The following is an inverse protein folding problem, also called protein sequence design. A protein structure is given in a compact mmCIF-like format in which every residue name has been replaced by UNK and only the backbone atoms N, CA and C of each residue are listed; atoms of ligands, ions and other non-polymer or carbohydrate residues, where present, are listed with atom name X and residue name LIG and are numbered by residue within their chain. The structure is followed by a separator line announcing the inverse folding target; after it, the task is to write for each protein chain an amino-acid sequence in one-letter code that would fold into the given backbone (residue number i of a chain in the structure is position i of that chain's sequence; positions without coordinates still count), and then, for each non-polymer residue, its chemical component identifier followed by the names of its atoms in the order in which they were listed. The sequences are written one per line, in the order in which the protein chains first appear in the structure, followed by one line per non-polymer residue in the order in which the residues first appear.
data_IF_989142151087
#
_entry.id   IF_989142151087
#
_cell.length_a   1.000
_cell.length_b   1.000
_cell.length_c   1.000
_cell.angle_alpha   90.00
_cell.angle_beta   90.00
_cell.angle_gamma   90.00
#
_symmetry.space_group_name_H-M   'P 1'
#
loop_
_entity.id
_entity.type
_entity.pdbx_description
1 polymer ?
#
# COMPACT_ATOMS: atom_id res chain seq x y z
N UNK A 1 11.93 -41.62 18.90
CA UNK A 1 10.72 -42.17 19.33
C UNK A 1 10.26 -40.97 19.04
N UNK A 2 8.87 -41.39 18.06
CA UNK A 2 7.76 -40.17 17.73
C UNK A 2 7.05 -39.58 18.87
N UNK A 3 7.23 -38.70 19.50
CA UNK A 3 6.27 -38.20 20.58
C UNK A 3 4.40 -38.07 20.11
N UNK A 4 3.52 -38.94 20.07
CA UNK A 4 2.05 -38.25 19.99
C UNK A 4 2.04 -37.01 20.15
N UNK A 5 0.90 -36.83 19.27
CA UNK A 5 0.57 -35.40 19.78
C UNK A 5 -0.26 -35.69 20.63
N UNK A 6 -0.49 -34.83 21.81
CA UNK A 6 -1.15 -34.48 22.68
C UNK A 6 -1.95 -33.45 22.60
N UNK A 7 -3.19 -33.70 22.59
CA UNK A 7 -4.19 -32.91 22.51
C UNK A 7 -4.60 -31.73 23.86
N UNK A 8 -4.07 -32.22 24.96
CA UNK A 8 -4.30 -31.54 26.09
C UNK A 8 -2.78 -30.76 25.98
N UNK A 9 -1.74 -31.31 26.15
CA UNK A 9 -0.37 -30.29 26.20
C UNK A 9 -0.60 -29.22 24.95
N UNK A 10 -1.21 -29.70 24.05
CA UNK A 10 -1.55 -28.58 22.57
C UNK A 10 -2.89 -27.33 23.47
N UNK A 11 -3.88 -27.46 23.78
CA UNK A 11 -4.49 -27.24 24.30
C UNK A 11 -4.32 -26.16 25.51
N UNK A 12 -3.72 -26.58 25.96
CA UNK A 12 -2.70 -26.01 27.38
C UNK A 12 -2.10 -24.59 26.84
N UNK A 13 -1.32 -25.10 26.19
CA UNK A 13 0.05 -24.08 25.56
C UNK A 13 -0.93 -23.11 24.09
N UNK A 14 -1.92 -23.33 23.52
CA UNK A 14 -2.67 -22.08 22.81
C UNK A 14 -3.18 -21.65 23.81
N UNK A 15 -3.82 -21.79 25.23
CA UNK A 15 -4.91 -20.87 25.80
C UNK A 15 -3.59 -20.21 26.54
N UNK A 16 -2.32 -20.31 27.24
CA UNK A 16 -1.42 -19.55 27.60
C UNK A 16 -0.53 -18.71 26.38
N UNK A 17 -1.16 -19.10 25.16
CA UNK A 17 -0.11 -18.07 24.19
C UNK A 17 -1.26 -17.18 23.97
N UNK A 18 -2.56 -16.98 23.81
CA UNK A 18 -3.91 -16.54 23.72
C UNK A 18 -3.59 -15.44 24.95
N UNK A 19 -3.57 -16.08 26.58
CA UNK A 19 -2.95 -14.93 27.24
C UNK A 19 -2.13 -14.07 27.23
N UNK A 20 -0.83 -14.38 27.16
CA UNK A 20 -0.11 -13.70 26.67
C UNK A 20 0.28 -12.85 25.58
N UNK A 21 -0.80 -12.90 24.38
CA UNK A 21 -1.27 -12.22 23.44
C UNK A 21 -2.14 -11.23 24.13
N UNK A 22 -3.47 -11.65 25.03
CA UNK A 22 -3.80 -10.90 25.38
C UNK A 22 -2.79 -9.39 26.73
N UNK A 23 -2.02 -10.25 27.29
CA UNK A 23 -1.15 -9.08 28.09
C UNK A 23 -0.44 -8.58 27.38
N UNK A 24 -0.15 -8.16 25.82
CA UNK A 24 0.84 -8.05 24.99
C UNK A 24 2.39 -8.13 25.86
N UNK A 25 2.70 -9.88 26.17
CA UNK A 25 4.01 -10.07 26.43
C UNK A 25 4.15 -11.08 25.93
N UNK A 26 4.83 -10.36 25.12
CA UNK A 26 6.36 -10.73 24.25
C UNK A 26 7.21 -11.87 24.64
N UNK A 27 7.76 -12.09 25.25
CA UNK A 27 8.73 -12.88 26.05
C UNK A 27 8.08 -14.14 26.78
N UNK A 28 6.81 -14.20 26.98
CA UNK A 28 5.95 -15.39 27.29
C UNK A 28 5.75 -16.01 26.03
N UNK A 29 5.36 -15.23 24.69
CA UNK A 29 4.62 -15.78 23.83
C UNK A 29 5.88 -16.58 23.05
N UNK A 30 7.56 -15.83 23.19
CA UNK A 30 8.80 -16.29 22.63
C UNK A 30 9.18 -17.34 23.45
N UNK A 31 8.89 -17.65 24.97
CA UNK A 31 9.07 -18.91 25.41
C UNK A 31 8.49 -20.29 25.38
N UNK A 32 6.91 -19.60 25.00
CA UNK A 32 6.14 -20.79 25.00
C UNK A 32 6.19 -21.33 23.51
N UNK A 33 6.73 -20.68 22.63
CA UNK A 33 7.12 -21.23 21.32
C UNK A 33 8.49 -21.65 20.96
N UNK A 34 8.93 -21.65 21.61
CA UNK A 34 10.55 -22.10 22.49
C UNK A 34 9.99 -23.57 22.52
N UNK A 35 9.26 -23.27 23.68
CA UNK A 35 8.77 -24.84 24.62
C UNK A 35 8.19 -25.94 23.56
N UNK A 36 7.43 -25.29 22.32
CA UNK A 36 6.67 -25.97 21.82
C UNK A 36 7.76 -27.14 20.53
N UNK A 37 9.16 -26.68 20.71
CA UNK A 37 9.73 -27.42 20.32
C UNK A 37 10.76 -28.40 20.92
N UNK A 38 10.41 -28.22 22.56
CA UNK A 38 10.98 -29.36 23.25
C UNK A 38 12.47 -28.85 23.60
N UNK A 39 12.58 -27.35 23.65
CA UNK A 39 13.43 -26.75 23.79
C UNK A 39 14.96 -26.66 22.80
N UNK A 40 14.42 -27.29 21.54
CA UNK A 40 15.03 -27.77 20.25
C UNK A 40 14.77 -26.60 19.18
N UNK A 41 14.97 -24.70 18.99
CA UNK A 41 14.73 -24.29 17.92
C UNK A 41 15.02 -24.61 16.19
N UNK A 42 14.52 -25.11 15.69
CA UNK A 42 14.83 -25.70 14.31
C UNK A 42 15.94 -24.18 13.90
N UNK A 43 17.42 -24.63 13.55
CA UNK A 43 17.72 -23.77 12.78
C UNK A 43 17.70 -23.83 11.43
N UNK A 44 16.63 -23.11 10.85
CA UNK A 44 16.79 -22.54 9.53
C UNK A 44 17.54 -21.56 8.73
N UNK A 45 18.15 -22.45 7.96
CA UNK A 45 19.14 -21.75 7.08
C UNK A 45 18.36 -21.71 6.17
N UNK A 46 18.40 -20.31 4.91
CA UNK A 46 17.80 -20.27 3.88
C UNK A 46 18.99 -20.18 2.56
N UNK A 47 19.33 -21.27 2.15
CA UNK A 47 19.74 -20.93 1.38
C UNK A 47 19.10 -21.33 -0.31
N UNK A 48 18.93 -19.99 -1.00
CA UNK A 48 18.55 -19.75 -2.22
C UNK A 48 16.94 -19.65 -2.09
N UNK A 49 16.24 -20.63 -2.73
CA UNK A 49 15.09 -20.93 -2.49
C UNK A 49 14.68 -22.14 -1.69
N UNK A 50 15.21 -22.95 -1.28
CA UNK A 50 15.16 -23.97 -0.02
C UNK A 50 15.23 -23.58 1.04
N UNK A 51 14.35 -23.49 2.14
CA UNK A 51 14.39 -23.89 3.87
C UNK A 51 14.78 -24.85 4.06
N UNK A 52 16.25 -25.24 4.36
CA UNK A 52 16.55 -26.55 4.88
C UNK A 52 16.43 -26.42 6.75
N UNK A 53 15.25 -27.15 7.21
CA UNK A 53 15.94 -27.10 8.79
C UNK A 53 16.79 -28.30 9.04
N UNK A 54 17.64 -27.97 9.60
CA UNK A 54 18.82 -28.84 10.16
C UNK A 54 18.17 -28.81 11.54
N UNK A 55 18.08 -30.22 12.15
CA UNK A 55 17.63 -30.47 13.53
C UNK A 55 17.43 -31.79 13.82
N UNK A 56 17.90 -32.64 15.19
CA UNK A 56 17.19 -34.28 15.45
C UNK A 56 15.44 -34.01 14.95
N UNK A 57 14.68 -32.94 15.12
CA UNK A 57 13.57 -32.78 15.39
C UNK A 57 12.76 -33.25 13.83
N UNK A 58 13.51 -33.71 12.75
CA UNK A 58 12.77 -34.82 11.60
C UNK A 58 11.47 -35.17 12.01
N UNK A 59 10.00 -35.03 12.21
CA UNK A 59 9.09 -35.96 11.95
C UNK A 59 8.24 -34.95 13.70
N UNK A 60 8.80 -34.29 14.49
CA UNK A 60 8.34 -33.90 15.26
C UNK A 60 6.83 -32.78 15.07
N UNK A 61 5.64 -32.50 15.69
CA UNK A 61 4.75 -31.51 15.28
C UNK A 61 5.29 -30.51 16.49
N UNK A 62 5.52 -29.70 15.94
CA UNK A 62 5.63 -28.39 16.76
C UNK A 62 4.43 -27.76 17.01
N UNK A 63 3.86 -27.83 18.69
CA UNK A 63 2.63 -26.71 18.87
C UNK A 63 2.64 -25.69 18.27
N UNK A 64 1.99 -24.92 17.93
CA UNK A 64 1.96 -23.32 18.05
C UNK A 64 2.85 -22.52 17.05
N UNK A 65 3.76 -23.49 16.45
CA UNK A 65 4.85 -23.47 15.57
C UNK A 65 4.78 -23.79 13.82
N UNK A 66 3.28 -24.42 13.88
CA UNK A 66 2.85 -24.71 12.20
C UNK A 66 2.31 -23.65 11.53
N UNK A 67 2.22 -23.85 10.21
CA UNK A 67 1.62 -23.32 9.22
C UNK A 67 0.07 -22.04 9.68
N UNK A 68 -0.67 -23.13 10.07
CA UNK A 68 -1.87 -22.82 10.94
C UNK A 68 -2.15 -22.13 12.00
N UNK A 69 -0.86 -22.35 13.03
CA UNK A 69 -1.21 -21.64 14.20
C UNK A 69 -0.33 -20.45 14.25
N UNK A 70 0.49 -20.35 13.44
CA UNK A 70 1.09 -19.37 13.31
C UNK A 70 0.05 -18.11 12.38
N UNK A 71 -0.52 -18.28 11.12
CA UNK A 71 -1.61 -17.21 11.30
C UNK A 71 -2.57 -17.15 12.11
N UNK A 72 -3.27 -17.90 12.69
CA UNK A 72 -3.93 -17.82 13.65
C UNK A 72 -3.53 -17.12 14.63
N UNK A 73 -2.24 -17.33 15.92
CA UNK A 73 -2.12 -16.29 16.84
C UNK A 73 -1.34 -14.58 16.36
N UNK A 74 -1.31 -14.82 15.18
CA UNK A 74 -0.79 -13.59 14.60
C UNK A 74 -2.31 -12.70 14.03
N UNK A 75 -3.11 -13.44 13.52
CA UNK A 75 -4.57 -13.03 13.22
C UNK A 75 -5.50 -12.30 14.74
N UNK A 76 -5.06 -13.35 15.62
CA UNK A 76 -5.65 -12.71 17.33
C UNK A 76 -4.46 -11.78 17.44
N UNK A 77 -3.51 -11.67 17.58
CA UNK A 77 -2.67 -10.99 18.15
C UNK A 77 -3.00 -9.10 17.06
N UNK A 78 -3.44 -9.25 15.86
CA UNK A 78 -4.07 -7.88 14.76
C UNK A 78 -5.54 -8.14 15.61
N UNK A 79 -6.18 -8.58 15.29
CA UNK A 79 -7.48 -8.80 16.42
C UNK A 79 -6.97 -7.84 17.49
N UNK A 80 -6.82 -7.92 18.43
CA UNK A 80 -6.45 -7.64 19.91
C UNK A 80 -5.58 -6.10 19.77
N UNK A 81 -5.35 -5.83 18.83
CA UNK A 81 -4.34 -4.72 18.39
C UNK A 81 -2.96 -4.77 19.13
N UNK A 82 -1.98 -5.94 19.12
CA UNK A 82 -1.11 -5.84 20.34
C UNK A 82 -0.20 -5.50 19.52
N UNK A 83 0.64 -4.63 19.23
CA UNK A 83 1.68 -4.40 17.88
C UNK A 83 2.76 -5.10 19.06
N UNK A 84 3.30 -4.95 19.87
CA UNK A 84 4.86 -5.17 20.19
C UNK A 84 4.30 -7.45 19.79
N UNK A 85 3.97 -7.51 20.49
CA UNK A 85 3.44 -9.00 19.27
C UNK A 85 3.17 -9.36 17.67
N UNK A 86 2.33 -8.10 17.24
CA UNK A 86 2.69 -8.63 16.11
C UNK A 86 3.89 -8.40 15.28
N UNK A 87 4.38 -7.41 15.65
CA UNK A 87 6.19 -6.79 15.37
C UNK A 87 6.96 -8.51 15.72
N UNK A 88 7.01 -8.96 16.84
CA UNK A 88 7.32 -9.97 16.91
C UNK A 88 6.89 -11.29 15.72
N UNK A 89 5.72 -11.56 15.82
CA UNK A 89 5.01 -12.57 15.10
C UNK A 89 5.74 -12.71 13.66
N UNK A 90 6.05 -11.23 13.10
CA UNK A 90 6.13 -10.65 11.30
C UNK A 90 7.92 -10.88 11.50
N UNK A 91 8.74 -10.31 12.62
CA UNK A 91 10.09 -10.58 12.17
C UNK A 91 10.90 -11.56 12.94
N UNK A 92 10.70 -11.70 14.00
CA UNK A 92 11.18 -12.72 15.18
C UNK A 92 11.22 -13.83 15.43
N UNK A 93 9.86 -13.96 15.69
CA UNK A 93 8.34 -15.03 16.04
C UNK A 93 8.95 -15.92 14.97
N UNK A 94 8.40 -15.79 13.81
CA UNK A 94 7.93 -16.77 12.55
C UNK A 94 7.83 -16.30 11.16
N UNK A 95 8.43 -15.47 10.71
CA UNK A 95 8.28 -14.18 9.98
C UNK A 95 8.07 -14.54 8.43
N UNK A 96 7.06 -13.77 7.90
CA UNK A 96 6.50 -13.52 7.02
C UNK A 96 7.44 -13.94 5.37
N UNK A 97 8.49 -13.93 5.83
CA UNK A 97 9.83 -14.49 4.13
C UNK A 97 9.89 -15.67 4.53
N UNK A 98 9.66 -16.35 5.74
CA UNK A 98 9.99 -18.11 5.35
C UNK A 98 8.61 -18.90 4.97
N UNK A 99 7.49 -18.26 5.40
CA UNK A 99 6.44 -18.74 4.49
C UNK A 99 5.84 -18.57 2.94
N UNK A 100 6.30 -18.03 2.45
CA UNK A 100 6.59 -17.80 0.88
C UNK A 100 7.17 -19.14 0.24
N UNK A 101 6.29 -19.86 0.08
CA UNK A 101 6.89 -21.22 -1.05
C UNK A 101 7.89 -20.56 -2.04
N UNK A 102 8.64 -21.38 -2.68
CA UNK A 102 9.34 -21.29 -3.48
C UNK A 102 8.20 -21.23 -4.83
N UNK A 103 7.74 -19.77 -5.06
CA UNK A 103 6.97 -19.57 -6.51
C UNK A 103 7.88 -18.76 -7.41
N UNK A 104 7.45 -18.83 -8.70
CA UNK A 104 7.95 -17.73 -9.85
C UNK A 104 8.30 -16.33 -9.19
N UNK A 105 9.15 -15.46 -9.43
CA UNK A 105 8.81 -14.60 -9.02
C UNK A 105 7.75 -13.22 -9.36
N UNK A 106 6.94 -13.49 -10.15
CA UNK A 106 5.63 -13.06 -10.77
C UNK A 106 4.94 -13.39 -9.69
N UNK A 107 4.56 -14.92 -9.59
CA UNK A 107 3.56 -15.75 -8.57
C UNK A 107 3.82 -15.24 -7.14
N UNK A 108 5.23 -14.96 -6.98
CA UNK A 108 5.65 -14.51 -5.29
C UNK A 108 5.12 -12.99 -5.27
N UNK A 109 5.22 -12.29 -6.30
CA UNK A 109 4.67 -10.68 -5.84
C UNK A 109 2.74 -10.91 -6.24
N UNK A 110 2.04 -11.43 -6.87
CA UNK A 110 0.68 -11.74 -6.24
C UNK A 110 0.34 -12.08 -4.87
N UNK A 111 1.00 -13.15 -4.45
CA UNK A 111 1.15 -13.64 -3.24
C UNK A 111 1.23 -13.41 -2.08
N UNK A 112 2.73 -12.00 -2.61
CA UNK A 112 2.89 -11.09 -1.58
C UNK A 112 1.81 -9.96 -1.24
N UNK A 113 1.10 -10.08 -2.52
CA UNK A 113 -0.07 -8.54 -2.66
C UNK A 113 -1.13 -9.18 -1.65
N UNK A 114 -1.39 -10.68 -2.08
CA UNK A 114 -2.54 -11.25 -1.90
C UNK A 114 -2.37 -11.68 -0.17
N UNK A 115 -1.09 -11.69 0.50
CA UNK A 115 -1.11 -11.34 1.64
C UNK A 115 -1.17 -10.85 2.40
N UNK A 116 -0.37 -9.58 1.77
CA UNK A 116 -0.52 -8.03 2.56
C UNK A 116 -1.90 -7.54 2.58
N UNK A 117 -2.91 -7.64 1.60
CA UNK A 117 -3.86 -7.15 1.48
C UNK A 117 -4.80 -8.01 3.20
N UNK A 118 -4.74 -9.22 2.91
CA UNK A 118 -5.44 -10.35 4.13
C UNK A 118 -5.31 -9.74 5.80
N UNK A 119 -3.98 -9.02 6.11
CA UNK A 119 -3.29 -8.57 7.09
C UNK A 119 -4.12 -7.25 7.17
N UNK A 120 -4.39 -6.38 6.17
CA UNK A 120 -4.70 -5.28 6.38
C UNK A 120 -6.32 -5.12 6.44
N UNK A 121 -6.58 -6.61 5.68
CA UNK A 121 -8.31 -6.52 5.59
C UNK A 121 -8.37 -7.21 7.35
N UNK A 122 -7.88 -7.78 8.20
CA UNK A 122 -8.11 -8.29 9.25
C UNK A 122 -8.21 -7.05 10.48
N UNK A 123 -6.70 -6.27 10.24
CA UNK A 123 -6.66 -4.86 10.93
C UNK A 123 -8.06 -3.92 11.27
N UNK A 124 -8.07 -3.90 9.66
CA UNK A 124 -9.46 -3.02 9.46
C UNK A 124 -11.02 -3.77 9.93
N UNK A 125 -10.82 -4.72 9.87
CA UNK A 125 -11.94 -5.46 10.11
C UNK A 125 -11.78 -5.35 11.68
N UNK A 126 -11.47 -5.26 12.46
CA UNK A 126 -11.16 -5.19 14.18
C UNK A 126 -10.65 -3.82 14.57
N UNK A 127 -10.76 -2.78 13.73
CA UNK A 127 -10.15 -1.34 13.87
C UNK A 127 -9.30 -0.97 14.55
N UNK A 128 -8.00 -2.09 14.46
CA UNK A 128 -6.67 -2.26 14.75
C UNK A 128 -5.41 -1.39 14.63
N UNK A 129 -6.15 0.29 15.21
CA UNK A 129 -5.70 1.46 15.16
C UNK A 129 -3.85 1.19 14.91
N UNK A 130 -2.82 1.01 15.93
CA UNK A 130 -2.08 0.58 16.30
C UNK A 130 -1.22 -0.16 15.08
N UNK A 131 -1.64 -1.16 14.90
CA UNK A 131 -1.01 -2.45 13.52
C UNK A 131 -1.47 -1.83 12.56
N UNK A 132 -2.58 -1.12 12.26
CA UNK A 132 -3.03 -0.27 11.16
C UNK A 132 -1.62 0.46 10.57
N UNK A 133 -1.13 1.80 11.48
CA UNK A 133 -0.53 2.60 11.35
C UNK A 133 1.09 2.00 10.98
N UNK A 134 1.24 0.71 11.80
CA UNK A 134 2.33 -0.44 11.64
C UNK A 134 2.52 -0.78 10.18
N UNK A 135 1.84 -1.28 9.98
CA UNK A 135 1.71 -1.90 8.81
C UNK A 135 1.69 -0.74 7.65
N UNK A 136 1.01 0.58 7.92
CA UNK A 136 1.56 1.43 6.98
C UNK A 136 2.79 2.20 6.80
N UNK A 137 3.47 2.42 8.31
CA UNK A 137 4.90 2.27 8.15
C UNK A 137 5.74 1.48 7.54
N UNK A 138 5.70 0.06 7.65
CA UNK A 138 6.31 -0.75 6.11
C UNK A 138 5.86 -1.05 5.12
N UNK A 139 4.75 -0.11 4.20
CA UNK A 139 4.70 0.27 2.87
C UNK A 139 3.80 -0.24 3.08
N UNK A 140 2.81 -0.61 3.45
CA UNK A 140 1.30 -1.17 3.04
C UNK A 140 0.53 -0.07 2.81
N UNK A 141 -0.24 -0.34 2.03
CA UNK A 141 -1.48 0.79 1.76
C UNK A 141 -2.95 0.46 1.53
N UNK A 142 -3.36 0.97 2.49
CA UNK A 142 -5.14 0.64 2.47
C UNK A 142 -5.81 0.90 0.93
N UNK A 143 -6.68 -0.03 0.78
CA UNK A 143 -7.43 -0.04 -0.58
C UNK A 143 -8.51 1.07 -0.28
N UNK A 144 -9.39 1.60 -1.09
CA UNK A 144 -10.79 2.40 -1.29
C UNK A 144 -11.71 1.86 -0.31
N UNK A 145 -11.94 0.83 -0.67
CA UNK A 145 -12.72 -0.12 0.09
C UNK A 145 -12.44 -0.15 1.91
N UNK A 146 -11.09 -0.29 2.17
CA UNK A 146 -10.51 -0.66 3.51
C UNK A 146 -10.73 1.27 3.86
N UNK A 147 -10.40 2.15 3.18
CA UNK A 147 -10.20 3.49 3.83
C UNK A 147 -12.10 3.68 3.88
N UNK A 148 -12.83 3.40 3.40
CA UNK A 148 -14.04 3.52 3.64
C UNK A 148 -14.47 2.79 5.30
N UNK A 149 -14.39 1.40 4.92
CA UNK A 149 -14.71 0.48 6.05
C UNK A 149 -13.88 1.05 7.56
N UNK A 150 -12.76 1.39 7.48
CA UNK A 150 -11.93 2.19 8.24
C UNK A 150 -12.86 4.04 9.14
N UNK A 151 -13.19 4.53 8.00
CA UNK A 151 -14.01 5.61 8.11
C UNK A 151 -15.23 5.16 9.18
N UNK A 152 -15.98 4.29 8.76
CA UNK A 152 -17.25 3.42 9.05
C UNK A 152 -17.09 3.39 10.65
N UNK A 153 -16.15 2.67 11.09
CA UNK A 153 -15.59 1.98 12.44
C UNK A 153 -15.50 3.33 13.03
N UNK A 154 -14.94 4.56 12.56
CA UNK A 154 -14.46 5.54 13.59
C UNK A 154 -15.30 6.73 13.61
N UNK A 155 -16.67 6.30 13.23
CA UNK A 155 -17.44 7.25 12.81
C UNK A 155 -17.36 8.71 11.78
N UNK A 156 -16.08 8.37 11.10
CA UNK A 156 -15.37 9.61 10.28
C UNK A 156 -16.03 9.57 8.82
N UNK A 157 -17.47 8.86 8.70
CA UNK A 157 -18.02 9.04 7.89
C UNK A 157 -18.35 10.56 7.02
N UNK A 158 -19.18 11.12 7.68
CA UNK A 158 -19.03 12.70 7.11
C UNK A 158 -17.55 13.19 6.64
N UNK A 159 -16.70 13.30 7.35
CA UNK A 159 -15.21 13.48 6.84
C UNK A 159 -14.67 12.49 5.68
N UNK A 160 -14.81 11.43 5.52
CA UNK A 160 -14.59 10.58 4.42
C UNK A 160 -15.41 11.02 3.34
N UNK A 161 -16.87 11.58 3.22
CA UNK A 161 -18.08 11.75 2.22
C UNK A 161 -17.52 13.37 1.53
N UNK A 162 -16.93 13.82 2.59
CA UNK A 162 -16.34 15.50 2.16
C UNK A 162 -14.72 15.15 1.15
N UNK A 163 -14.40 14.29 0.96
CA UNK A 163 -13.18 14.15 -0.02
C UNK A 163 -13.98 12.85 -0.98
N UNK A 164 -14.93 12.88 -1.05
CA UNK A 164 -15.22 11.86 -2.17
C UNK A 164 -15.45 12.02 -3.58
N UNK A 165 -15.16 13.53 -4.27
CA UNK A 165 -14.76 13.96 -5.38
C UNK A 165 -13.33 13.12 -5.72
N UNK A 166 -12.57 13.45 -4.68
CA UNK A 166 -10.55 12.82 -4.87
C UNK A 166 -10.99 10.99 -5.11
N UNK A 167 -11.91 10.37 -3.99
CA UNK A 167 -11.93 9.34 -3.55
C UNK A 167 -12.74 8.37 -4.51
N UNK A 168 -13.13 8.93 -5.81
CA UNK A 168 -13.68 8.98 -7.23
C UNK A 168 -12.89 8.80 -8.59
N UNK A 169 -11.83 9.31 -8.31
CA UNK A 169 -10.54 9.43 -9.26
C UNK A 169 -9.49 8.96 -8.76
N UNK A 170 -9.43 8.72 -7.62
CA UNK A 170 -7.88 7.01 -7.71
C UNK A 170 -8.00 6.34 -8.46
N UNK A 171 -9.13 5.28 -9.23
CA UNK A 171 -8.81 4.35 -9.79
C UNK A 171 -8.64 4.19 -11.23
N UNK A 172 -8.52 6.14 -11.51
CA UNK A 172 -7.94 6.67 -13.09
C UNK A 172 -7.03 6.80 -12.81
N UNK A 173 -6.15 7.27 -11.86
CA UNK A 173 -4.58 6.89 -11.47
C UNK A 173 -4.12 5.55 -11.73
N UNK A 174 -4.70 4.63 -10.97
CA UNK A 174 -4.22 3.07 -11.25
C UNK A 174 -4.44 2.81 -12.55
N UNK A 175 -5.83 2.86 -13.07
CA UNK A 175 -5.78 2.76 -14.62
C UNK A 175 -4.48 3.21 -15.38
N UNK A 176 -4.25 4.20 -14.95
CA UNK A 176 -3.26 5.42 -15.94
C UNK A 176 -2.08 4.25 -15.31
N UNK A 177 -1.65 4.23 -14.65
CA UNK A 177 0.03 3.42 -14.33
C UNK A 177 0.08 2.68 -15.06
N UNK A 178 -1.11 1.41 -15.04
CA UNK A 178 -1.01 0.40 -16.05
C UNK A 178 -0.70 0.92 -17.09
N UNK A 179 -1.90 1.38 -17.84
CA UNK A 179 -1.78 1.66 -19.00
C UNK A 179 -0.27 2.22 -19.71
N UNK A 180 0.46 3.33 -18.57
CA UNK A 180 2.01 3.36 -19.30
C UNK A 180 2.74 2.41 -18.95
N UNK A 181 3.04 1.58 -17.61
CA UNK A 181 3.46 -0.02 -17.90
C UNK A 181 3.16 -0.64 -19.41
N UNK A 182 2.42 -1.12 -19.23
CA UNK A 182 1.57 -1.74 -20.88
C UNK A 182 2.48 -1.41 -21.64
N UNK A 183 2.77 0.11 -21.87
CA UNK A 183 3.40 0.90 -23.21
C UNK A 183 4.96 0.71 -23.03
N UNK A 184 5.66 -0.02 -22.19
CA UNK A 184 7.19 0.42 -21.43
C UNK A 184 6.97 1.42 -20.71
N UNK A 185 6.66 2.51 -20.33
CA UNK A 185 6.80 3.70 -19.60
C UNK A 185 7.14 3.85 -18.28
N UNK A 186 7.97 3.06 -17.96
CA UNK A 186 8.07 2.32 -16.68
C UNK A 186 7.94 3.41 -15.33
N UNK A 187 9.22 4.23 -16.16
CA UNK A 187 9.07 5.57 -14.97
C UNK A 187 8.13 6.82 -14.78
N UNK A 188 7.44 6.48 -15.63
CA UNK A 188 5.92 7.88 -15.38
C UNK A 188 4.71 6.62 -15.08
N UNK A 189 4.81 5.06 -15.32
CA UNK A 189 3.61 4.03 -14.34
C UNK A 189 4.57 4.68 -12.78
N UNK A 190 5.54 4.56 -12.57
CA UNK A 190 5.81 4.77 -10.79
C UNK A 190 5.57 5.79 -10.43
N UNK A 191 5.65 6.67 -10.96
CA UNK A 191 5.58 7.98 -10.69
C UNK A 191 3.98 8.49 -10.14
N UNK A 192 3.30 8.10 -11.56
CA UNK A 192 1.85 7.98 -10.98
C UNK A 192 1.40 7.10 -9.74
N UNK A 193 1.67 5.96 -9.86
CA UNK A 193 1.66 5.04 -8.67
C UNK A 193 2.19 5.23 -7.20
N UNK A 194 2.93 6.00 -7.53
CA UNK A 194 3.47 6.79 -6.20
C UNK A 194 2.41 8.13 -5.45
N UNK A 195 2.13 8.53 -6.62
CA UNK A 195 0.99 9.62 -6.36
C UNK A 195 -0.18 9.09 -5.53
N UNK A 196 -0.64 7.64 -6.47
CA UNK A 196 -1.66 6.93 -6.20
C UNK A 196 -1.59 6.55 -4.50
N UNK A 197 -0.46 6.18 -4.28
CA UNK A 197 -0.21 5.68 -2.86
C UNK A 197 0.15 6.91 -2.08
N UNK A 198 0.45 8.19 -2.67
CA UNK A 198 0.07 9.22 -1.57
C UNK A 198 -0.59 9.70 -0.94
N UNK A 199 -1.87 9.54 -2.02
CA UNK A 199 -3.37 10.23 -1.90
C UNK A 199 -3.74 9.24 -0.79
N UNK A 200 -3.73 8.26 -1.12
CA UNK A 200 -4.54 7.20 -0.22
C UNK A 200 -3.81 7.06 1.72
N UNK A 201 -2.31 7.72 1.25
CA UNK A 201 -1.92 7.58 2.73
C UNK A 201 -2.20 8.97 3.63
N UNK A 202 -2.60 10.04 3.15
CA UNK A 202 -3.36 11.65 2.86
C UNK A 202 -4.64 11.36 3.51
N UNK A 203 -5.07 10.81 2.64
CA UNK A 203 -6.86 10.44 3.28
C UNK A 203 -6.48 10.14 4.28
N UNK A 204 -5.53 8.40 5.01
CA UNK A 204 -5.90 8.13 5.86
C UNK A 204 -5.50 9.12 6.98
N UNK A 205 -4.14 9.86 7.12
CA UNK A 205 -3.67 10.42 7.68
C UNK A 205 -5.32 11.77 8.05
N UNK A 206 -5.62 11.94 7.45
CA UNK A 206 -6.75 13.21 7.25
C UNK A 206 -7.60 12.69 8.23
N UNK A 207 -8.26 11.27 7.72
CA UNK A 207 -8.97 10.58 8.46
C UNK A 207 -8.67 10.36 10.23
N UNK A 208 -7.33 9.91 9.99
CA UNK A 208 -6.82 10.24 12.01
C UNK A 208 -6.95 11.00 12.33
N UNK A 209 -6.55 12.12 11.56
CA UNK A 209 -6.94 13.78 12.20
C UNK A 209 -8.06 14.47 12.52
N UNK A 210 -9.47 13.53 12.03
CA UNK A 210 -10.16 14.12 12.08
C UNK A 210 -10.97 13.58 13.16
N UNK A 211 -10.45 12.06 13.03
CA UNK A 211 -11.21 11.23 14.81
C UNK A 211 -10.67 11.78 15.92
N UNK A 212 -9.12 11.84 16.05
CA UNK A 212 -8.74 12.95 16.96
C UNK A 212 -9.08 14.43 17.38
N UNK A 213 -9.92 14.96 16.49
CA UNK A 213 -9.97 16.79 16.12
C UNK A 213 -11.31 16.97 15.59
N UNK A 214 -12.03 16.79 15.73
CA UNK A 214 -13.45 16.30 15.32
C UNK A 214 -13.77 17.77 14.72
N UNK A 215 -13.87 18.85 15.70
CA UNK A 215 -14.20 20.53 15.46
C UNK A 215 -13.42 21.07 14.81
N UNK A 216 -11.70 20.26 14.16
CA UNK A 216 -11.16 21.42 13.15
C UNK A 216 -11.49 20.67 11.85
N UNK A 217 -12.18 19.53 11.64
CA UNK A 217 -12.40 18.78 10.18
C UNK A 217 -12.13 19.80 9.27
N UNK A 218 -12.91 21.30 9.25
CA UNK A 218 -12.95 22.15 7.88
C UNK A 218 -11.72 22.22 7.49
N UNK A 219 -10.77 22.50 8.94
CA UNK A 219 -9.61 23.60 8.90
C UNK A 219 -8.45 22.34 8.33
N UNK A 220 -8.23 21.16 8.69
CA UNK A 220 -7.68 20.19 8.85
C UNK A 220 -7.41 19.70 6.98
N UNK A 221 -9.18 19.68 6.50
CA UNK A 221 -9.40 19.17 5.00
C UNK A 221 -8.66 20.40 4.02
N UNK A 222 -8.95 21.92 4.60
CA UNK A 222 -8.15 22.97 3.86
C UNK A 222 -6.21 22.96 4.16
N UNK A 223 -6.25 22.98 5.18
CA UNK A 223 -4.93 23.35 4.93
C UNK A 223 -3.65 22.12 4.97
N UNK A 224 -4.94 20.96 5.44
CA UNK A 224 -3.38 19.96 5.37
C UNK A 224 -3.46 19.11 3.94
N UNK A 225 -4.66 18.71 4.20
CA UNK A 225 -5.02 17.43 3.39
C UNK A 225 -4.86 17.76 1.79
N UNK A 226 -6.22 18.68 1.50
CA UNK A 226 -5.91 19.69 -0.05
C UNK A 226 -4.63 19.85 -0.49
N UNK A 227 -3.66 21.15 0.59
CA UNK A 227 -2.33 21.80 0.65
C UNK A 227 -1.56 20.35 0.03
N UNK A 228 -1.82 18.94 0.70
CA UNK A 228 -0.43 18.24 0.16
C UNK A 228 -0.92 17.75 -0.86
N UNK A 229 -2.13 17.21 -0.86
CA UNK A 229 -2.43 16.74 -2.16
C UNK A 229 -2.74 17.59 -3.19
N UNK A 230 -2.37 19.02 -2.93
CA UNK A 230 -2.67 20.04 -4.86
C UNK A 230 -0.30 19.87 -5.02
N UNK A 231 -0.06 19.86 -3.79
CA UNK A 231 1.08 20.49 -4.04
C UNK A 231 1.91 19.34 -4.51
N UNK A 232 2.03 17.84 -4.10
CA UNK A 232 2.19 16.57 -4.63
C UNK A 232 1.92 16.28 -6.32
N UNK A 233 0.28 16.24 -6.18
CA UNK A 233 -0.26 15.98 -7.79
C UNK A 233 0.78 17.09 -8.71
N UNK A 234 1.15 18.27 -8.39
CA UNK A 234 1.41 19.44 -9.35
C UNK A 234 2.77 19.21 -9.44
N UNK A 235 3.57 18.80 -8.55
CA UNK A 235 4.80 18.06 -8.69
C UNK A 235 5.17 16.85 -9.64
N UNK A 236 4.18 15.78 -9.43
CA UNK A 236 3.75 14.63 -10.32
C UNK A 236 3.28 15.27 -11.64
N UNK A 237 2.65 16.01 -12.28
CA UNK A 237 2.55 16.67 -13.43
C UNK A 237 3.48 17.45 -14.06
N UNK A 238 4.42 17.92 -13.45
CA UNK A 238 5.36 18.59 -13.63
C UNK A 238 6.70 17.78 -14.13
N UNK A 239 6.81 16.84 -13.28
CA UNK A 239 7.77 15.78 -14.12
C UNK A 239 7.12 14.55 -15.29
N UNK A 240 5.93 14.83 -15.47
CA UNK A 240 5.20 14.01 -16.45
C UNK A 240 5.14 14.70 -17.57
N UNK A 241 5.28 16.39 -17.52
CA UNK A 241 4.83 17.19 -19.03
C UNK A 241 6.26 17.07 -19.69
N UNK A 242 7.25 16.79 -19.31
CA UNK A 242 8.33 15.99 -20.34
C UNK A 242 8.16 14.58 -20.69
N UNK A 243 7.15 13.85 -20.52
CA UNK A 243 7.14 12.80 -21.09
C UNK A 243 6.63 12.41 -22.85
N UNK A 244 6.28 13.62 -23.57
CA UNK A 244 6.42 13.45 -24.91
C UNK A 244 7.41 13.43 -25.50
N UNK A 245 8.36 12.98 -26.16
CA UNK A 245 9.46 13.05 -27.16
C UNK A 245 9.50 12.96 -28.62
N UNK A 246 7.87 12.59 -29.01
CA UNK A 246 7.73 12.02 -30.40
C UNK A 246 6.66 12.62 -31.07
N UNK A 247 5.06 12.36 -30.39
CA UNK A 247 3.94 12.80 -30.69
C UNK A 247 3.31 14.55 -30.94
N UNK A 248 3.77 15.20 -29.95
CA UNK A 248 4.18 16.46 -30.10
C UNK A 248 4.99 17.09 -30.74
N UNK A 249 6.08 16.45 -30.99
CA UNK A 249 7.16 17.23 -32.06
C UNK A 249 6.52 16.42 -33.47
N UNK A 250 5.62 15.55 -34.02
CA UNK A 250 5.42 15.31 -34.70
C UNK A 250 3.80 15.95 -35.18
N UNK A 251 2.89 16.47 -34.03
CA UNK A 251 2.06 16.97 -34.27
C UNK A 251 2.52 18.91 -34.73
N UNK A 252 3.39 18.78 -33.72
CA UNK A 252 4.05 20.67 -33.54
C UNK A 252 4.60 20.76 -35.44
N UNK A 253 5.73 19.37 -35.69
CA UNK A 253 6.63 19.26 -36.58
C UNK A 253 5.35 19.07 -37.93
N UNK A 254 4.03 18.82 -37.86
CA UNK A 254 3.39 18.58 -38.94
C UNK A 254 2.22 20.02 -39.01
N UNK A 255 1.90 20.37 -37.93
CA UNK A 255 1.65 21.65 -38.09
C UNK A 255 2.57 22.96 -38.50
N UNK A 256 4.06 23.01 -38.00
CA UNK A 256 5.00 23.55 -39.00
C UNK A 256 5.07 23.27 -40.32
N UNK A 257 4.69 22.42 -41.00
CA UNK A 257 4.78 22.06 -42.54
C UNK A 257 3.43 22.58 -43.18
N UNK A 258 2.41 22.20 -42.71
CA UNK A 258 1.32 22.92 -43.00
C UNK A 258 0.91 24.44 -42.60
N UNK A 259 1.79 25.06 -41.65
CA UNK A 259 1.97 26.00 -41.31
C UNK A 259 3.12 27.00 -42.18
N UNK A 260 4.23 26.27 -42.94
CA UNK A 260 4.72 26.18 -43.93
C UNK A 260 4.44 26.37 -45.62
N UNK A 261 3.02 25.55 -45.69
CA UNK A 261 2.49 25.64 -46.81
C UNK A 261 1.69 26.74 -46.49
N UNK A 262 1.06 27.03 -45.73
CA UNK A 262 -0.03 28.09 -45.66
C UNK A 262 0.99 29.37 -45.28
N UNK A 263 2.05 29.58 -44.86
CA UNK A 263 2.64 30.80 -44.67
C UNK A 263 3.27 31.37 -45.75
N UNK A 264 4.07 30.42 -46.79
CA UNK A 264 3.98 30.63 -47.87
C UNK A 264 3.41 31.30 -48.66
N UNK A 265 2.41 31.69 -49.05
CA UNK A 265 1.89 32.72 -49.17
C UNK A 265 1.26 34.07 -49.53
N UNK A 266 2.05 34.33 -47.63
CA UNK A 266 1.67 35.57 -47.16
C UNK A 266 2.82 36.23 -46.12
N UNK A 267 3.43 35.97 -45.29
CA UNK A 267 3.77 36.07 -43.76
C UNK A 267 5.22 36.12 -43.67
N UNK A 268 6.24 35.94 -44.23
CA UNK A 268 7.63 35.92 -44.19
C UNK A 268 7.83 37.13 -43.83
N UNK A 269 7.55 38.19 -44.02
CA UNK A 269 7.56 39.42 -42.88
C UNK A 269 6.67 39.67 -42.26
N UNK A 270 5.62 39.01 -41.93
CA UNK A 270 5.22 39.62 -40.45
C UNK A 270 5.33 38.74 -39.13
N UNK A 271 6.01 37.64 -39.37
CA UNK A 271 6.21 36.60 -38.36
C UNK A 271 7.92 36.88 -37.80
N UNK A 272 8.18 38.01 -37.04
CA UNK A 272 8.97 37.83 -36.43
C UNK A 272 10.01 36.62 -35.76
N UNK A 273 10.11 35.55 -36.37
CA UNK A 273 11.12 34.48 -35.69
C UNK A 273 10.09 33.56 -34.25
N UNK A 274 9.20 34.25 -34.32
CA UNK A 274 7.95 33.10 -32.89
C UNK A 274 7.43 31.64 -33.87
N UNK A 275 8.29 30.84 -33.47
CA UNK A 275 8.13 29.64 -33.90
C UNK A 275 6.73 28.71 -33.00
N UNK A 276 6.14 28.54 -33.88
CA UNK A 276 4.74 27.96 -33.24
C UNK A 276 4.87 26.57 -32.61
N UNK A 277 5.36 26.58 -31.23
CA UNK A 277 4.99 25.73 -30.37
C UNK A 277 4.09 25.70 -29.38
N UNK A 278 2.73 24.87 -29.72
CA UNK A 278 1.61 24.76 -29.18
C UNK A 278 1.93 23.43 -28.34
N UNK A 279 1.83 23.88 -26.44
CA UNK A 279 1.58 23.23 -25.68
C UNK A 279 0.29 22.37 -25.68
N UNK A 280 0.35 20.88 -26.27
CA UNK A 280 -0.78 20.25 -25.75
C UNK A 280 -0.61 19.70 -24.41
N UNK A 281 -1.83 19.47 -23.82
CA UNK A 281 -2.13 18.61 -22.45
C UNK A 281 -2.33 17.10 -22.57
N UNK A 282 -0.95 16.43 -22.16
CA UNK A 282 -0.85 15.02 -22.18
C UNK A 282 -1.92 14.19 -21.76
N UNK A 283 -2.27 13.48 -22.45
CA UNK A 283 -3.49 12.62 -21.39
C UNK A 283 -3.49 11.76 -19.89
N UNK A 284 -2.30 11.88 -19.14
CA UNK A 284 -1.35 12.18 -17.87
C UNK A 284 -1.63 13.31 -17.31
N UNK A 285 -1.70 14.42 -18.16
CA UNK A 285 -1.49 15.77 -17.75
C UNK A 285 -3.31 15.84 -17.29
N UNK A 286 -4.32 15.70 -18.15
CA UNK A 286 -5.36 15.76 -18.23
C UNK A 286 -6.23 14.76 -17.05
N UNK A 287 -5.75 13.56 -16.80
CA UNK A 287 -5.94 12.57 -15.96
C UNK A 287 -5.50 13.53 -14.45
N UNK A 288 -4.27 13.87 -14.63
CA UNK A 288 -3.90 14.60 -13.43
C UNK A 288 -4.09 16.14 -12.83
N UNK A 289 -4.68 16.69 -13.80
CA UNK A 289 -5.80 18.11 -13.98
C UNK A 289 -7.40 17.16 -13.11
N UNK A 290 -8.06 16.50 -13.44
CA UNK A 290 -9.15 15.76 -13.10
C UNK A 290 -8.90 15.33 -11.78
N UNK A 291 -8.02 15.39 -11.28
CA UNK A 291 -7.14 14.84 -9.63
C UNK A 291 -7.17 15.78 -9.13
N UNK A 292 -6.56 17.13 -9.66
CA UNK A 292 -6.12 18.16 -9.24
C UNK A 292 -7.56 18.68 -8.76
N UNK A 293 -8.54 19.20 -10.00
CA UNK A 293 -9.35 19.63 -9.36
C UNK A 293 -10.92 19.15 -8.60
N UNK A 294 -10.47 17.90 -8.21
CA UNK A 294 -11.44 16.87 -7.38
C UNK A 294 -11.01 17.30 -5.86
N UNK A 295 -9.50 17.34 -5.80
CA UNK A 295 -8.94 18.02 -4.83
C UNK A 295 -9.32 19.49 -4.12
N UNK A 296 -9.78 19.94 -5.00
CA UNK A 296 -10.45 21.54 -5.21
C UNK A 296 -11.61 21.22 -4.62
N UNK A 297 -12.40 20.57 -5.13
CA UNK A 297 -14.07 20.25 -4.89
C UNK A 297 -14.05 19.79 -3.69
N UNK A 298 -13.12 18.88 -3.04
CA UNK A 298 -13.30 18.88 -1.90
C UNK A 298 -13.99 19.34 -1.04
N UNK A 299 -15.17 18.92 -0.30
CA UNK A 299 -15.73 20.20 1.11
C UNK A 299 -16.66 19.39 1.89
N UNK A 300 -16.68 20.18 2.97
CA UNK A 300 -17.47 19.49 4.35
C UNK A 300 -19.02 20.01 4.47
#
# INVERSE_FOLDING_TARGET
MFSPYDQTVYSSLKMQALEAIDQDNVEQLQELLKLSYLGDQPQYERKGFIIQSYGQTQGLIPYLNNYKDKKFLRDEAIQKDRLAVVDFLFNDGMGLWNELKPVSVTQRRRASESYRNEFLNIAVKYNSREVINYLLAKGFSLTLEQLQEYALKNHAEKAFGAISPIVNKIPLLTLKAKNLAGRGFELESKQIGELELFIRKEIKNYLDSCIAEPEKTSDLLEKNFKTNCTRETSNVQEKLKHHRGYKEFLANFMITLVSLSIANLGNLFATQGRCFFFQFNTDSVTKLNEVKTAVIECSF
#
